data_IF_678393085349
#
_entry.id   IF_678393085349
#
_cell.length_a   1.000
_cell.length_b   1.000
_cell.length_c   1.000
_cell.angle_alpha   90.00
_cell.angle_beta   90.00
_cell.angle_gamma   90.00
#
_symmetry.space_group_name_H-M   'P 1'
#
loop_
_entity.id
_entity.type
_entity.pdbx_description
1 polymer ?
#
# COMPACT_ATOMS: atom_id res chain seq x y z
N UNK A 1 10.23 13.00 -8.76
CA UNK A 1 11.24 13.33 -7.50
C UNK A 1 10.72 11.52 -6.53
N UNK A 2 11.97 10.93 -5.98
CA UNK A 2 11.96 9.63 -5.39
C UNK A 2 12.19 9.58 -3.89
N UNK A 3 11.65 9.48 -3.03
CA UNK A 3 12.32 9.23 -1.69
C UNK A 3 12.47 7.91 -1.20
N UNK A 4 13.05 7.56 -0.35
CA UNK A 4 12.87 6.27 0.39
C UNK A 4 12.90 6.54 1.78
N UNK A 5 11.98 5.28 2.09
CA UNK A 5 12.06 4.98 3.65
C UNK A 5 12.54 3.60 4.06
N UNK A 6 13.70 3.70 5.13
CA UNK A 6 14.01 2.23 4.86
C UNK A 6 15.16 1.89 3.61
N UNK A 7 14.05 0.74 3.11
CA UNK A 7 14.54 -0.25 1.84
C UNK A 7 13.27 -0.03 0.75
N UNK A 8 12.76 0.43 1.29
CA UNK A 8 10.94 0.61 0.15
C UNK A 8 11.70 2.15 -0.58
N UNK A 9 11.34 2.06 -1.36
CA UNK A 9 11.23 2.84 -2.76
C UNK A 9 9.83 3.84 -2.74
N UNK A 10 9.72 4.96 -2.61
CA UNK A 10 8.95 5.77 -3.13
C UNK A 10 8.64 6.69 -4.10
N UNK A 11 8.23 6.73 -5.25
CA UNK A 11 8.45 7.57 -6.24
C UNK A 11 6.93 8.47 -6.14
N UNK A 12 7.51 9.87 -6.13
CA UNK A 12 6.59 11.26 -6.27
C UNK A 12 6.23 11.36 -7.76
N UNK A 13 7.07 11.14 -8.66
CA UNK A 13 7.09 11.70 -9.92
C UNK A 13 5.75 12.23 -10.36
N UNK A 14 4.82 11.60 -10.04
CA UNK A 14 3.01 11.66 -10.44
C UNK A 14 2.13 12.10 -9.69
N UNK A 15 2.78 12.26 -8.34
CA UNK A 15 2.05 13.02 -7.18
C UNK A 15 1.54 14.49 -7.45
N UNK A 16 0.06 14.82 -7.31
CA UNK A 16 -0.12 16.34 -7.63
C UNK A 16 0.22 17.46 -6.34
N UNK A 17 1.30 17.22 -5.73
CA UNK A 17 1.36 18.22 -4.14
C UNK A 17 0.40 17.97 -3.27
N UNK A 18 -0.82 17.76 -3.17
CA UNK A 18 -1.76 17.46 -2.61
C UNK A 18 -2.62 15.92 -2.29
N UNK A 19 -3.03 16.19 -1.06
CA UNK A 19 -3.92 14.73 -1.12
C UNK A 19 -5.13 14.86 -1.02
N UNK A 20 -5.78 14.68 -2.01
CA UNK A 20 -7.25 14.48 -2.21
C UNK A 20 -8.04 13.75 -1.56
N UNK A 21 -7.63 12.69 -1.18
CA UNK A 21 -8.00 11.27 -0.49
C UNK A 21 -7.37 11.23 0.64
N UNK A 22 -7.66 11.56 2.16
CA UNK A 22 -7.41 11.13 3.19
C UNK A 22 -8.48 11.48 4.38
N UNK A 23 -8.57 10.26 5.05
CA UNK A 23 -9.61 10.04 6.21
C UNK A 23 -9.13 10.73 7.45
N UNK A 24 -8.73 11.79 7.08
CA UNK A 24 -8.28 12.92 8.22
C UNK A 24 -7.05 12.56 9.18
N UNK A 25 -7.79 12.46 10.99
CA UNK A 25 -7.18 12.12 11.91
C UNK A 25 -6.45 10.96 11.99
N UNK A 26 -7.33 9.97 11.99
CA UNK A 26 -7.21 8.34 11.84
C UNK A 26 -5.42 8.05 11.20
N UNK A 27 -5.74 8.58 9.96
CA UNK A 27 -4.28 8.53 8.98
C UNK A 27 -3.11 8.60 9.80
N UNK A 28 -3.66 10.02 10.26
CA UNK A 28 -2.26 10.71 11.18
C UNK A 28 -1.74 9.73 12.44
N UNK A 29 -2.71 9.05 13.15
CA UNK A 29 -2.44 8.49 13.90
C UNK A 29 -1.98 7.23 13.81
N UNK A 30 -2.37 5.81 12.84
CA UNK A 30 -1.99 5.02 11.66
C UNK A 30 -0.10 5.54 11.65
N UNK A 31 0.08 6.70 11.37
CA UNK A 31 1.23 6.97 10.72
C UNK A 31 2.48 7.13 11.67
N UNK A 32 1.92 7.48 12.60
CA UNK A 32 2.68 7.50 13.96
C UNK A 32 3.00 6.27 14.60
N UNK A 33 2.17 5.42 14.49
CA UNK A 33 2.30 4.10 14.83
C UNK A 33 3.34 3.38 14.42
N UNK A 34 3.09 3.08 12.94
CA UNK A 34 3.91 2.44 11.88
C UNK A 34 5.44 3.10 12.01
N UNK A 35 5.98 4.27 12.26
CA UNK A 35 6.93 5.00 12.63
C UNK A 35 7.50 3.97 13.89
N UNK A 36 6.48 4.04 14.78
CA UNK A 36 7.17 3.86 16.46
C UNK A 36 7.28 2.57 16.57
N UNK A 37 6.52 1.51 16.00
CA UNK A 37 6.29 0.24 16.69
C UNK A 37 6.61 -0.65 15.13
N UNK A 38 7.10 -1.88 15.44
CA UNK A 38 7.36 -3.12 14.09
C UNK A 38 5.65 -3.84 14.16
N UNK A 39 5.74 -4.51 12.71
CA UNK A 39 4.53 -5.32 12.66
C UNK A 39 3.84 -6.25 13.91
N UNK A 40 5.02 -6.37 14.59
CA UNK A 40 4.60 -7.94 16.02
C UNK A 40 4.27 -7.46 17.16
N UNK A 41 4.21 -6.11 17.32
CA UNK A 41 3.71 -5.13 18.38
C UNK A 41 2.14 -4.91 17.55
N UNK A 42 1.70 -5.07 16.51
CA UNK A 42 0.30 -4.33 16.13
C UNK A 42 -0.62 -5.00 17.08
N UNK A 43 -0.66 -6.51 17.57
CA UNK A 43 -1.39 -6.71 18.04
C UNK A 43 -1.96 -6.38 19.28
N UNK A 44 -1.13 -6.04 19.60
CA UNK A 44 -1.12 -5.40 21.12
C UNK A 44 -1.77 -3.64 21.10
N UNK A 45 -1.27 -2.92 20.03
CA UNK A 45 -1.69 -1.63 19.68
C UNK A 45 -2.90 -1.78 19.30
N UNK A 46 -3.55 -2.74 18.66
CA UNK A 46 -4.99 -2.46 18.64
C UNK A 46 -5.76 -2.75 19.81
N UNK A 47 -5.16 -3.83 20.67
CA UNK A 47 -5.71 -4.09 21.69
C UNK A 47 -6.18 -3.04 23.19
N UNK A 48 -5.05 -2.49 22.72
CA UNK A 48 -4.70 -1.21 23.91
C UNK A 48 -5.86 0.23 23.12
N UNK A 49 -5.64 0.50 21.71
CA UNK A 49 -6.55 1.56 21.17
C UNK A 49 -7.55 1.31 20.89
N UNK A 50 -8.38 -0.20 20.99
CA UNK A 50 -9.63 -0.45 21.01
C UNK A 50 -10.64 0.84 19.36
N UNK A 51 -9.90 1.28 18.35
CA UNK A 51 -10.44 1.84 17.41
C UNK A 51 -10.51 1.03 16.51
N UNK A 52 -11.71 1.03 15.59
CA UNK A 52 -12.09 -0.18 14.40
C UNK A 52 -10.94 0.44 13.42
N UNK A 53 -10.37 1.87 12.83
CA UNK A 53 -10.02 2.10 11.62
C UNK A 53 -8.32 1.62 12.37
N UNK A 54 -7.98 1.68 13.19
CA UNK A 54 -6.48 0.78 13.72
C UNK A 54 -6.74 -0.24 13.59
N UNK A 55 -8.04 -1.39 14.28
CA UNK A 55 -7.95 -2.30 14.02
C UNK A 55 -8.22 -3.38 12.32
N UNK A 56 -8.75 -2.15 11.50
CA UNK A 56 -9.06 -2.40 10.17
C UNK A 56 -8.02 -2.05 9.26
N UNK A 57 -6.95 -1.21 9.59
CA UNK A 57 -5.86 -0.63 8.71
C UNK A 57 -4.26 -1.60 9.20
N UNK A 58 -4.26 -2.29 10.57
CA UNK A 58 -3.25 -2.86 11.31
C UNK A 58 -3.28 -4.23 11.36
N UNK A 59 -4.28 -5.12 11.37
CA UNK A 59 -4.54 -6.07 11.39
C UNK A 59 -3.59 -6.78 10.09
N UNK A 60 -3.69 -8.15 10.24
CA UNK A 60 -2.85 -9.03 9.89
C UNK A 60 -3.61 -10.41 9.16
N UNK A 61 -4.98 -10.24 9.51
CA UNK A 61 -5.93 -11.04 9.18
C UNK A 61 -6.42 -10.66 7.72
N UNK A 62 -6.01 -9.60 7.29
CA UNK A 62 -6.39 -8.85 5.89
C UNK A 62 -5.58 -9.86 5.03
N UNK A 63 -4.36 -10.21 5.17
CA UNK A 63 -3.21 -11.07 4.48
C UNK A 63 -3.91 -12.10 4.21
N UNK A 64 -4.68 -13.11 5.02
CA UNK A 64 -5.43 -14.13 4.30
C UNK A 64 -6.01 -14.01 3.03
N UNK A 65 -6.86 -12.94 2.35
CA UNK A 65 -7.31 -12.32 1.04
C UNK A 65 -6.16 -12.84 -0.02
N UNK A 66 -4.91 -13.27 0.04
CA UNK A 66 -3.73 -13.09 -0.80
C UNK A 66 -3.21 -14.35 -0.32
N UNK A 67 -2.95 -14.93 0.99
CA UNK A 67 -1.89 -15.55 1.29
C UNK A 67 -2.12 -17.21 0.67
N UNK A 68 -3.31 -17.63 0.87
CA UNK A 68 -3.45 -18.69 -1.16
C UNK A 68 -2.78 -18.41 -1.86
N UNK A 69 -2.78 -17.65 -2.09
CA UNK A 69 -2.00 -17.33 -4.22
C UNK A 69 -0.75 -18.23 -3.76
N UNK A 70 -0.54 -18.60 -4.96
CA UNK A 70 1.14 -19.97 -5.46
C UNK A 70 1.94 -18.87 -5.65
N UNK A 71 1.94 -17.54 -5.42
CA UNK A 71 3.11 -16.54 -5.97
C UNK A 71 4.42 -17.08 -5.32
N UNK A 72 5.30 -17.05 -6.08
CA UNK A 72 6.23 -17.48 -6.68
C UNK A 72 8.20 -16.58 -6.10
N UNK A 73 9.05 -16.79 -5.86
CA UNK A 73 9.61 -15.74 -5.42
C UNK A 73 10.51 -15.09 -6.92
N UNK A 74 10.13 -15.30 -7.68
CA UNK A 74 10.22 -15.07 -9.26
C UNK A 74 9.64 -13.96 -10.14
N UNK A 75 8.26 -14.38 -9.68
CA UNK A 75 7.08 -13.60 -9.85
C UNK A 75 7.28 -11.83 -9.53
N UNK A 76 6.14 -11.17 -10.22
CA UNK A 76 5.69 -9.70 -9.91
C UNK A 76 4.88 -9.34 -9.94
N UNK A 77 4.46 -8.85 -8.94
CA UNK A 77 2.94 -8.37 -8.60
C UNK A 77 2.61 -6.66 -8.13
N UNK A 78 1.32 -6.51 -9.38
CA UNK A 78 1.56 -5.28 -9.20
C UNK A 78 0.15 -4.89 -8.05
N UNK A 79 0.38 -4.01 -6.69
CA UNK A 79 -1.05 -3.73 -5.83
C UNK A 79 -1.76 -2.43 -6.07
N UNK A 80 -2.54 -2.26 -6.41
CA UNK A 80 -3.41 -0.87 -7.11
C UNK A 80 -4.28 -0.82 -5.89
N UNK A 81 -4.23 0.40 -5.26
CA UNK A 81 -5.36 0.92 -4.25
C UNK A 81 -4.87 0.58 -3.24
N UNK A 82 -3.60 -0.24 -2.87
CA UNK A 82 -3.31 -0.35 -1.58
C UNK A 82 -3.56 -0.19 -0.22
N UNK A 83 -4.12 0.87 -0.46
CA UNK A 83 -4.27 2.26 1.00
C UNK A 83 -3.29 2.08 2.04
N UNK A 84 -3.57 1.72 3.45
CA UNK A 84 -2.61 1.62 4.38
C UNK A 84 -1.20 0.12 4.43
N UNK A 85 -1.26 -0.22 2.90
CA UNK A 85 -0.82 -1.57 3.27
C UNK A 85 -0.73 -3.01 3.66
N UNK A 86 -2.01 -3.12 4.17
CA UNK A 86 -2.90 -4.12 4.67
C UNK A 86 -2.17 -5.91 4.32
N UNK A 87 -1.81 -5.63 2.61
CA UNK A 87 -2.12 -7.04 2.12
C UNK A 87 -0.19 -7.02 1.58
N UNK A 88 0.34 -5.77 1.31
CA UNK A 88 1.33 -5.79 0.99
C UNK A 88 2.64 -6.50 1.80
N UNK A 89 2.78 -6.15 3.22
CA UNK A 89 3.43 -7.57 3.63
C UNK A 89 3.32 -9.22 3.32
N UNK A 90 2.07 -9.20 2.87
CA UNK A 90 2.20 -10.47 2.33
C UNK A 90 2.52 -10.72 0.56
N UNK A 91 2.71 -9.92 0.43
CA UNK A 91 2.90 -10.05 -1.23
C UNK A 91 4.32 -9.91 -1.58
N UNK A 92 4.95 -9.46 -0.45
CA UNK A 92 6.22 -8.87 -0.48
C UNK A 92 7.55 -10.27 -0.14
N UNK A 93 6.09 -10.80 0.86
CA UNK A 93 6.88 -12.00 1.72
C UNK A 93 7.37 -13.19 0.70
N UNK A 94 6.15 -13.35 -0.26
CA UNK A 94 6.27 -14.26 -1.65
C UNK A 94 6.46 -13.66 -2.82
N UNK A 95 6.28 -12.77 -3.16
CA UNK A 95 7.06 -12.44 -4.44
C UNK A 95 8.51 -12.21 -5.08
N UNK A 96 8.83 -11.77 -5.77
CA UNK A 96 10.23 -11.25 -6.01
C UNK A 96 10.41 -10.17 -6.18
N UNK A 97 9.01 -9.01 -6.44
CA UNK A 97 8.98 -7.69 -7.24
C UNK A 97 7.65 -7.38 -5.91
N UNK A 98 7.42 -6.65 -5.63
CA UNK A 98 5.79 -5.74 -5.57
C UNK A 98 6.00 -4.43 -5.80
N UNK A 99 5.23 -3.93 -7.27
CA UNK A 99 5.01 -2.28 -7.30
C UNK A 99 3.82 -2.13 -6.77
N UNK A 100 3.31 -1.01 -6.26
CA UNK A 100 2.21 -0.89 -5.36
C UNK A 100 2.02 0.76 -6.15
N UNK A 101 0.64 0.88 -6.11
CA UNK A 101 0.15 2.54 -6.57
C UNK A 101 -0.85 2.77 -5.90
N UNK A 102 -0.95 4.05 -5.44
CA UNK A 102 -2.25 4.77 -4.53
C UNK A 102 -2.20 6.21 -5.07
N UNK A 103 -2.96 6.69 -4.75
CA UNK A 103 -3.06 8.54 -4.68
C UNK A 103 -2.65 9.29 -3.52
N UNK A 104 -3.14 8.73 -2.76
CA UNK A 104 -2.61 9.38 -1.17
C UNK A 104 -1.34 9.32 -0.66
N UNK A 105 -0.22 10.21 -0.57
CA UNK A 105 1.12 10.46 -0.38
C UNK A 105 1.16 9.82 1.43
N UNK A 106 0.40 9.94 2.48
CA UNK A 106 0.39 10.07 3.45
C UNK A 106 -0.21 8.26 3.46
N UNK A 107 -1.13 7.48 3.04
CA UNK A 107 -1.31 5.84 2.61
C UNK A 107 0.04 5.82 2.30
N UNK A 108 1.04 5.88 1.05
CA UNK A 108 2.04 5.55 1.21
C UNK A 108 3.10 5.22 2.11
N UNK A 109 3.71 6.96 3.05
CA UNK A 109 3.97 6.49 3.90
C UNK A 109 4.23 5.74 4.63
N UNK A 110 2.65 5.62 5.67
CA UNK A 110 2.09 4.36 6.19
C UNK A 110 2.65 3.06 5.73
N UNK A 111 2.39 2.76 4.57
CA UNK A 111 2.95 1.25 3.91
C UNK A 111 4.65 1.16 3.65
N UNK A 112 4.82 2.45 3.20
CA UNK A 112 6.50 2.24 3.52
C UNK A 112 7.12 2.38 4.35
N UNK A 113 6.55 2.82 5.59
CA UNK A 113 7.40 2.87 6.87
C UNK A 113 6.62 1.14 7.33
N UNK A 114 5.56 0.78 7.23
CA UNK A 114 5.54 -0.31 7.69
C UNK A 114 5.90 -1.73 7.72
N UNK A 115 6.50 -1.42 6.13
CA UNK A 115 7.14 -2.30 5.07
C UNK A 115 8.94 -1.79 5.14
N UNK A 116 9.11 -0.79 5.91
CA UNK A 116 10.67 -0.03 6.32
C UNK A 116 11.78 -1.29 5.40
N UNK A 117 11.68 -2.87 5.67
CA UNK A 117 12.73 -3.34 5.88
C UNK A 117 12.61 -4.69 4.74
N UNK A 118 11.43 -4.46 3.55
CA UNK A 118 11.32 -4.72 2.18
C UNK A 118 12.38 -3.97 1.48
N UNK A 119 13.13 -4.97 0.53
CA UNK A 119 13.93 -4.45 -0.50
C UNK A 119 13.20 -4.66 -1.56
N UNK A 120 12.14 -5.41 -1.87
CA UNK A 120 11.08 -5.97 -3.16
C UNK A 120 10.03 -4.57 -3.22
N UNK A 121 10.18 -4.03 -2.55
CA UNK A 121 8.98 -2.97 -2.38
C UNK A 121 9.21 -1.65 -3.19
N UNK A 122 8.20 -1.02 -4.26
CA UNK A 122 8.15 0.28 -4.98
C UNK A 122 6.98 0.79 -4.88
N UNK A 123 6.95 1.75 -4.33
CA UNK A 123 5.73 2.61 -4.06
C UNK A 123 5.21 3.56 -5.09
N UNK A 124 4.42 3.72 -6.30
CA UNK A 124 4.22 5.14 -6.94
C UNK A 124 3.00 5.95 -6.02
N UNK A 125 3.24 7.22 -5.98
CA UNK A 125 2.30 7.70 -5.43
C UNK A 125 1.38 8.61 -6.82
N UNK A 126 0.59 8.49 -6.78
CA UNK A 126 -0.84 9.23 -7.80
C UNK A 126 -1.44 8.35 -8.40
N UNK A 127 -2.28 8.94 -9.37
CA UNK A 127 -3.10 8.48 -10.15
C UNK A 127 -2.84 7.05 -10.84
N UNK A 128 -3.38 6.12 -10.92
CA UNK A 128 -2.89 5.03 -11.97
C UNK A 128 -3.00 5.16 -13.48
N UNK A 129 -4.23 5.79 -13.26
CA UNK A 129 -4.17 6.43 -15.29
C UNK A 129 -2.81 6.99 -15.36
N UNK A 130 -2.29 8.24 -14.62
CA UNK A 130 -0.52 8.50 -14.63
C UNK A 130 0.77 8.17 -14.78
N UNK A 131 0.28 6.41 -13.62
CA UNK A 131 1.52 5.59 -13.29
C UNK A 131 1.53 4.64 -14.44
N UNK A 132 0.85 4.15 -14.80
CA UNK A 132 0.32 3.00 -15.50
C UNK A 132 1.36 2.98 -17.11
N UNK A 133 0.98 4.00 -17.39
CA UNK A 133 2.15 4.19 -19.04
C UNK A 133 3.49 3.91 -19.05
N UNK A 134 3.85 3.88 -17.69
CA UNK A 134 5.49 3.97 -17.11
C UNK A 134 5.76 2.52 -16.16
N UNK A 135 4.87 1.81 -15.69
CA UNK A 135 4.60 0.84 -15.27
C UNK A 135 4.94 -0.56 -16.11
N UNK A 136 5.89 -1.75 -16.24
CA UNK A 136 6.25 -2.56 -17.21
C UNK A 136 5.20 -3.41 -17.28
N UNK A 137 4.54 -4.19 -18.57
CA UNK A 137 3.52 -4.69 -18.68
C UNK A 137 3.82 -6.41 -18.41
N UNK A 138 4.99 -6.80 -17.04
CA UNK A 138 5.16 -7.71 -17.11
C UNK A 138 4.59 -8.73 -15.81
N UNK A 139 4.16 -7.99 -15.11
CA UNK A 139 3.50 -8.49 -14.02
C UNK A 139 2.59 -10.00 -14.30
N UNK A 140 3.25 -10.79 -12.82
CA UNK A 140 2.47 -12.10 -13.48
C UNK A 140 1.53 -12.33 -12.67
N UNK A 141 0.95 -11.37 -11.16
CA UNK A 141 -0.35 -10.72 -10.71
C UNK A 141 -0.36 -9.28 -10.14
N UNK A 142 -1.70 -9.22 -10.74
CA UNK A 142 -2.35 -7.47 -10.53
C UNK A 142 -3.58 -7.65 -9.67
N UNK A 143 -3.51 -7.26 -8.16
CA UNK A 143 -4.08 -7.54 -6.97
C UNK A 143 -4.96 -5.54 -6.89
N UNK A 144 -6.53 -5.29 -7.21
CA UNK A 144 -7.39 -4.65 -7.09
C UNK A 144 -7.76 -5.21 -5.91
N UNK A 145 -8.10 -4.63 -4.43
CA UNK A 145 -8.77 -5.07 -3.62
C UNK A 145 -8.90 -3.96 -2.67
N UNK A 146 -10.32 -3.93 -2.79
CA UNK A 146 -11.42 -2.23 -2.42
C UNK A 146 -10.99 -1.40 -3.12
N UNK A 147 -10.94 -1.62 -4.48
CA UNK A 147 -10.70 -0.41 -4.94
C UNK A 147 -11.75 -0.04 -6.73
N UNK A 148 -12.59 -1.21 -6.94
CA UNK A 148 -14.10 -0.99 -7.90
C UNK A 148 -14.75 0.05 -7.44
N UNK A 149 -15.12 0.07 -5.98
CA UNK A 149 -16.41 0.63 -5.83
C UNK A 149 -15.75 2.10 -5.73
N UNK A 150 -14.51 2.71 -6.12
CA UNK A 150 -14.28 4.31 -6.22
C UNK A 150 -13.84 4.34 -7.54
N UNK A 151 -14.00 3.04 -8.45
CA UNK A 151 -13.07 3.21 -9.78
C UNK A 151 -13.93 4.47 -10.48
N UNK A 152 -15.55 4.52 -10.57
CA UNK A 152 -16.07 5.73 -11.25
C UNK A 152 -15.16 6.86 -11.26
N UNK A 153 -15.08 6.82 -9.68
CA UNK A 153 -14.69 8.22 -9.32
C UNK A 153 -13.01 8.58 -9.46
N UNK A 154 -12.40 7.71 -10.24
CA UNK A 154 -10.86 7.93 -10.06
C UNK A 154 -10.19 7.05 -11.30
N UNK A 155 -11.07 6.10 -12.00
CA UNK A 155 -10.82 5.44 -13.29
C UNK A 155 -11.43 5.35 -14.37
N UNK A 156 -12.63 6.23 -14.03
CA UNK A 156 -13.86 6.48 -15.17
C UNK A 156 -13.56 7.54 -16.17
N UNK A 157 -13.24 6.62 -17.15
CA UNK A 157 -13.41 7.73 -18.26
C UNK A 157 -14.71 8.52 -18.51
N UNK A 158 -14.21 9.36 -19.23
CA UNK A 158 -15.41 10.79 -19.36
C UNK A 158 -16.16 10.02 -20.52
N UNK A 159 -17.55 9.59 -20.04
CA UNK A 159 -18.46 9.22 -21.05
C UNK A 159 -18.89 10.67 -21.79
#
# INVERSE_FOLDING_TARGET
MTETIGKVTLNLDKYPGEDYYCDGSVEGEILEIVKKYSTVEYDRIIAERKSWPILYHLSALRENIVDFLPIQKTEKVLEVGRGCGAITGALARKAGEVTCVDLSKKRSLINAYRHSECENVTIHVGNFTDVEPELPADYDYICLIGVFEYGQAYIGGKT
#
